data_IF_055495681272
#
_entry.id   IF_055495681272
#
_cell.length_a   1.000
_cell.length_b   1.000
_cell.length_c   1.000
_cell.angle_alpha   90.00
_cell.angle_beta   90.00
_cell.angle_gamma   90.00
#
_symmetry.space_group_name_H-M   'P 1'
#
loop_
_entity.id
_entity.type
_entity.pdbx_description
1 polymer ?
#
# COMPACT_ATOMS: atom_id res chain seq x y z
N UNK A 1 20.01 -17.54 -3.88
CA UNK A 1 20.70 -17.23 -4.81
C UNK A 1 20.63 -15.31 -4.04
N UNK A 2 21.94 -14.89 -4.21
CA UNK A 2 22.58 -13.85 -4.09
C UNK A 2 22.08 -12.46 -4.42
N UNK A 3 21.00 -11.94 -3.93
CA UNK A 3 19.82 -11.10 -4.29
C UNK A 3 20.90 -9.47 -4.89
N UNK A 4 22.17 -9.33 -4.78
CA UNK A 4 22.61 -8.29 -5.25
C UNK A 4 22.84 -8.68 -6.54
N UNK A 5 22.88 -9.85 -7.53
CA UNK A 5 23.96 -10.17 -8.16
C UNK A 5 22.99 -9.29 -9.21
N UNK A 6 21.31 -9.61 -9.05
CA UNK A 6 20.51 -8.54 -10.29
C UNK A 6 20.50 -7.19 -10.16
N UNK A 7 20.75 -6.19 -9.15
CA UNK A 7 20.77 -5.10 -8.87
C UNK A 7 22.18 -4.93 -9.86
N UNK A 8 22.95 -5.65 -9.78
CA UNK A 8 24.50 -5.18 -10.53
C UNK A 8 24.37 -5.00 -11.94
N UNK A 9 23.15 -5.89 -12.67
CA UNK A 9 22.78 -6.21 -14.05
C UNK A 9 22.70 -4.69 -14.60
N UNK A 10 21.82 -4.24 -14.07
CA UNK A 10 20.65 -2.67 -14.35
C UNK A 10 21.92 -1.66 -14.17
N UNK A 11 23.29 -1.29 -13.51
CA UNK A 11 23.82 -0.63 -13.63
C UNK A 11 25.24 -0.71 -13.97
N UNK A 12 25.52 -2.01 -14.57
CA UNK A 12 27.11 -3.34 -14.87
C UNK A 12 27.82 -1.63 -15.95
N UNK A 13 26.97 -1.20 -16.64
CA UNK A 13 27.43 -0.36 -17.88
C UNK A 13 28.12 0.80 -16.98
N UNK A 14 27.46 1.82 -16.15
CA UNK A 14 27.79 2.65 -15.45
C UNK A 14 28.98 2.74 -14.89
N UNK A 15 29.25 1.41 -14.03
CA UNK A 15 29.99 1.21 -13.21
C UNK A 15 31.40 0.90 -14.14
N UNK A 16 31.02 -0.02 -15.04
CA UNK A 16 32.37 -0.21 -15.72
C UNK A 16 33.34 1.62 -16.07
N UNK A 17 32.04 2.13 -16.87
CA UNK A 17 32.60 2.75 -17.16
C UNK A 17 32.98 4.29 -16.42
N UNK A 18 32.82 3.94 -14.94
CA UNK A 18 32.87 5.17 -13.68
C UNK A 18 34.50 4.01 -13.41
N UNK A 19 34.79 2.90 -13.31
CA UNK A 19 36.13 2.60 -12.98
C UNK A 19 36.92 2.88 -14.14
N UNK A 20 36.49 2.64 -15.52
CA UNK A 20 37.28 3.17 -16.86
C UNK A 20 38.04 4.21 -16.53
N UNK A 21 37.50 5.38 -15.72
CA UNK A 21 38.00 6.76 -15.76
C UNK A 21 38.22 7.08 -14.14
N UNK A 22 38.68 5.78 -13.48
CA UNK A 22 39.63 5.70 -12.50
C UNK A 22 38.80 5.72 -10.77
N UNK A 23 37.33 6.11 -10.66
CA UNK A 23 36.47 6.37 -10.23
C UNK A 23 37.03 4.86 -8.77
N UNK A 24 37.05 5.32 -7.77
CA UNK A 24 37.05 4.41 -6.45
C UNK A 24 35.61 3.70 -6.83
N UNK A 25 35.33 2.01 -7.07
CA UNK A 25 34.45 1.82 -6.41
C UNK A 25 33.35 2.27 -5.05
N UNK A 26 32.53 2.51 -5.00
CA UNK A 26 31.50 2.79 -4.13
C UNK A 26 29.77 1.52 -4.36
N UNK A 27 29.71 1.68 -3.13
CA UNK A 27 28.22 0.66 -3.13
C UNK A 27 26.98 1.44 -3.96
N UNK A 28 25.97 0.30 -4.67
CA UNK A 28 24.88 1.08 -5.92
C UNK A 28 24.23 1.57 -4.75
N UNK A 29 23.64 3.36 -4.42
CA UNK A 29 22.69 3.67 -3.94
C UNK A 29 21.07 3.55 -4.65
N UNK A 30 20.06 3.16 -4.02
CA UNK A 30 19.15 3.55 -4.54
C UNK A 30 17.69 3.22 -3.66
N UNK A 31 16.48 4.30 -3.79
CA UNK A 31 15.76 4.67 -2.82
C UNK A 31 14.33 4.09 -3.46
N UNK A 32 13.29 4.47 -2.60
CA UNK A 32 12.27 3.15 -2.83
C UNK A 32 10.82 4.75 -3.05
N UNK A 33 10.12 5.16 -3.93
CA UNK A 33 9.21 6.16 -3.83
C UNK A 33 7.85 5.25 -4.09
N UNK A 34 6.69 5.88 -3.49
CA UNK A 34 5.06 5.53 -3.65
C UNK A 34 4.80 6.05 -2.40
N UNK A 35 3.23 6.31 -3.16
CA UNK A 35 2.26 5.71 -1.95
C UNK A 35 1.97 5.69 -0.53
N UNK A 36 1.57 6.18 0.56
CA UNK A 36 1.76 5.24 1.46
C UNK A 36 1.39 3.96 1.63
N UNK A 37 1.52 2.55 2.49
CA UNK A 37 1.12 1.44 2.42
C UNK A 37 1.01 0.45 1.69
N UNK A 38 1.54 0.89 0.38
CA UNK A 38 2.48 0.09 -1.17
C UNK A 38 3.33 -1.20 -0.54
N UNK A 39 3.83 -1.34 0.46
CA UNK A 39 4.66 -1.88 1.08
C UNK A 39 6.50 -1.75 0.66
N UNK A 40 6.67 -0.49 0.76
CA UNK A 40 7.64 -0.01 0.59
C UNK A 40 9.04 -0.36 1.27
N UNK A 41 8.55 0.07 2.62
CA UNK A 41 9.44 -0.56 3.55
C UNK A 41 9.60 -2.08 4.16
N UNK A 42 8.58 -3.20 3.50
CA UNK A 42 8.48 -4.49 3.49
C UNK A 42 9.13 -4.66 2.60
N UNK A 43 9.12 -4.29 1.18
CA UNK A 43 10.06 -4.65 0.19
C UNK A 43 11.49 -4.45 0.34
N UNK A 44 11.82 -3.46 1.39
CA UNK A 44 13.36 -3.22 1.71
C UNK A 44 13.53 -4.15 2.45
N UNK A 45 12.79 -3.87 3.39
CA UNK A 45 13.83 -5.26 4.71
C UNK A 45 13.68 -6.67 4.21
N UNK A 46 12.83 -6.69 2.90
CA UNK A 46 12.91 -8.17 2.21
C UNK A 46 14.23 -8.25 1.34
N UNK A 47 14.56 -6.93 0.99
CA UNK A 47 16.02 -6.92 0.32
C UNK A 47 17.31 -6.84 0.73
N UNK A 48 17.36 -6.13 1.96
CA UNK A 48 18.20 -6.30 2.99
C UNK A 48 18.34 -7.75 3.71
N UNK A 49 17.25 -8.37 4.08
CA UNK A 49 17.32 -9.40 4.92
C UNK A 49 16.71 -9.44 6.17
N UNK A 50 16.35 -8.50 6.81
CA UNK A 50 16.52 -7.92 8.15
C UNK A 50 15.35 -6.47 8.76
N UNK A 51 14.77 -6.71 9.69
CA UNK A 51 13.51 -6.16 10.03
C UNK A 51 14.25 -4.83 10.30
N UNK A 52 14.37 -3.70 9.73
CA UNK A 52 15.38 -2.44 9.94
C UNK A 52 13.93 -1.45 9.47
N UNK A 53 13.67 -1.57 8.82
CA UNK A 53 13.11 -0.66 8.48
C UNK A 53 11.32 -0.31 8.88
N UNK A 54 10.52 0.47 9.59
CA UNK A 54 8.93 -0.05 10.31
C UNK A 54 8.40 -0.11 8.93
N UNK A 55 7.42 -1.25 9.56
CA UNK A 55 6.43 -0.94 8.31
C UNK A 55 4.88 -1.48 9.36
N UNK A 56 3.87 -1.07 8.99
CA UNK A 56 2.51 -1.05 9.27
C UNK A 56 1.75 -0.94 8.15
N UNK A 57 0.24 -1.00 8.16
CA UNK A 57 -0.20 -0.77 7.57
C UNK A 57 -1.45 0.66 8.17
N UNK A 58 -0.65 1.34 8.22
CA UNK A 58 -1.29 2.92 8.49
C UNK A 58 -0.81 4.17 7.61
N UNK A 59 -0.98 4.81 7.20
CA UNK A 59 -0.31 5.60 6.43
C UNK A 59 0.92 6.95 7.20
N UNK A 60 1.73 7.03 7.03
CA UNK A 60 2.81 7.95 8.15
C UNK A 60 3.62 7.00 8.93
N UNK A 61 3.51 5.63 8.92
CA UNK A 61 4.35 4.89 9.42
C UNK A 61 5.80 5.49 9.27
N UNK A 62 6.00 5.68 8.48
CA UNK A 62 7.60 5.70 8.27
C UNK A 62 7.48 7.36 7.87
N UNK A 63 7.98 7.52 9.30
CA UNK A 63 8.11 9.55 9.25
C UNK A 63 9.36 9.89 8.98
N UNK A 64 10.45 9.49 8.22
CA UNK A 64 11.69 10.29 7.91
C UNK A 64 12.24 9.22 6.64
N UNK A 65 13.65 9.67 6.05
CA UNK A 65 14.18 8.96 5.75
C UNK A 65 15.59 7.98 6.35
N UNK A 66 15.82 7.13 5.88
CA UNK A 66 16.70 5.74 6.56
C UNK A 66 17.41 5.31 5.45
N UNK A 67 18.91 5.15 5.77
CA UNK A 67 19.68 4.48 4.81
C UNK A 67 19.47 2.61 5.65
N UNK A 68 19.13 1.62 4.51
CA UNK A 68 19.20 0.31 4.88
C UNK A 68 20.76 -0.28 4.12
N UNK A 69 21.63 -0.81 4.56
CA UNK A 69 22.82 -1.45 3.82
C UNK A 69 22.29 -2.67 3.61
N UNK A 70 23.00 -2.96 2.63
CA UNK A 70 23.38 -5.15 2.48
C UNK A 70 24.59 -4.67 2.24
N UNK A 71 25.23 -5.44 2.90
CA UNK A 71 26.88 -5.58 2.97
C UNK A 71 27.59 -4.31 2.39
N UNK A 72 28.20 -3.99 1.52
CA UNK A 72 28.93 -3.05 1.02
C UNK A 72 28.84 -2.36 -0.03
N UNK A 73 28.11 -3.33 -0.61
CA UNK A 73 27.57 -3.13 -2.61
C UNK A 73 26.47 -2.65 -2.95
N UNK A 74 25.26 -2.16 -1.47
CA UNK A 74 23.79 -2.02 -1.74
C UNK A 74 23.28 -1.17 -0.48
N UNK A 75 23.21 0.40 -0.61
CA UNK A 75 22.51 1.34 0.25
C UNK A 75 20.81 1.43 -0.63
N UNK A 76 19.88 1.69 -0.15
CA UNK A 76 18.37 1.34 0.02
C UNK A 76 18.01 2.52 1.10
N UNK A 77 17.38 3.52 0.21
CA UNK A 77 17.02 4.53 1.32
C UNK A 77 15.26 4.55 1.14
N UNK A 78 15.21 4.16 2.39
CA UNK A 78 13.75 3.96 2.70
C UNK A 78 12.92 5.62 2.76
N UNK A 79 12.10 5.75 1.91
CA UNK A 79 11.17 7.05 2.39
C UNK A 79 9.97 6.91 2.94
N UNK A 80 8.83 8.01 3.36
CA UNK A 80 7.87 8.45 3.35
C UNK A 80 7.03 8.09 2.12
N UNK A 81 6.10 7.84 2.20
CA UNK A 81 4.20 7.56 1.12
C UNK A 81 4.22 9.10 0.86
N UNK A 82 4.41 8.80 -0.79
CA UNK A 82 3.80 10.54 -0.84
C UNK A 82 2.49 10.75 -1.37
N UNK A 83 1.73 11.15 -1.33
CA UNK A 83 0.54 11.50 -1.93
C UNK A 83 0.32 13.26 -2.39
N UNK A 84 0.18 13.05 -3.68
CA UNK A 84 -0.06 14.63 -4.29
C UNK A 84 -1.10 15.36 -3.81
N UNK A 85 -1.08 16.47 -3.60
CA UNK A 85 -2.08 17.89 -3.14
C UNK A 85 -3.30 17.34 -2.81
N UNK A 86 -3.65 17.56 -4.42
CA UNK A 86 -5.35 18.26 -4.41
C UNK A 86 -5.81 16.55 -5.28
N UNK A 87 -6.73 16.07 -5.16
CA UNK A 87 -7.36 14.83 -5.79
C UNK A 87 -8.50 15.62 -6.29
N UNK A 88 -8.14 15.68 -7.74
CA UNK A 88 -9.35 16.01 -8.92
C UNK A 88 -10.69 15.15 -9.25
N UNK A 89 -10.34 14.27 -8.71
CA UNK A 89 -11.48 13.39 -9.14
C UNK A 89 -11.48 12.18 -7.40
N UNK A 90 -13.11 12.56 -6.98
CA UNK A 90 -13.49 11.95 -5.80
C UNK A 90 -13.31 10.61 -5.54
N UNK A 91 -13.37 9.53 -7.21
CA UNK A 91 -13.63 8.25 -7.00
C UNK A 91 -12.06 7.69 -6.88
N UNK A 92 -10.98 8.71 -7.18
CA UNK A 92 -9.92 8.12 -6.96
C UNK A 92 -9.35 8.34 -5.37
N UNK A 93 -9.95 9.39 -4.51
CA UNK A 93 -9.94 9.44 -3.15
C UNK A 93 -10.69 8.12 -2.91
N UNK A 94 -11.79 7.66 -2.60
CA UNK A 94 -12.51 6.94 -2.45
C UNK A 94 -11.70 5.30 -2.73
N UNK A 95 -11.18 5.44 -3.70
CA UNK A 95 -10.21 4.09 -4.17
C UNK A 95 -8.69 3.88 -2.98
N UNK A 96 -8.36 5.27 -2.91
CA UNK A 96 -7.20 5.10 -2.11
C UNK A 96 -7.62 5.22 -0.62
N UNK A 97 -8.65 5.68 -0.42
CA UNK A 97 -9.26 5.44 1.32
C UNK A 97 -9.45 4.04 1.50
N UNK A 98 -10.43 3.10 0.54
CA UNK A 98 -10.70 1.72 0.90
C UNK A 98 -9.60 0.89 0.84
N UNK A 99 -8.54 1.27 0.16
CA UNK A 99 -6.99 0.88 0.33
C UNK A 99 -6.09 1.23 1.54
N UNK A 100 -6.65 2.04 2.21
CA UNK A 100 -5.66 2.62 3.47
C UNK A 100 -4.42 3.32 2.65
N UNK A 101 -4.38 4.29 1.42
CA UNK A 101 -3.27 4.66 1.50
C UNK A 101 -3.55 6.01 2.34
N UNK A 102 -4.93 6.06 2.21
CA UNK A 102 -4.98 7.80 3.13
C UNK A 102 -5.37 7.55 4.59
N UNK A 103 -5.13 8.20 5.25
CA UNK A 103 -5.61 8.57 6.58
C UNK A 103 -7.22 8.63 6.73
N UNK A 104 -8.05 7.49 7.39
CA UNK A 104 -9.48 7.56 7.36
C UNK A 104 -10.37 8.95 8.24
N UNK A 105 -9.14 9.44 8.64
CA UNK A 105 -9.80 10.89 9.40
C UNK A 105 -10.09 11.69 8.85
N UNK A 106 -9.88 11.76 7.25
CA UNK A 106 -10.28 12.75 6.10
C UNK A 106 -11.49 12.79 5.98
N UNK A 107 -11.84 11.21 5.68
CA UNK A 107 -13.38 11.31 4.93
C UNK A 107 -14.63 10.60 5.91
N UNK A 108 -16.19 10.60 5.52
CA UNK A 108 -16.98 10.21 6.13
C UNK A 108 -17.05 8.71 5.78
N UNK A 109 -16.64 7.77 6.76
CA UNK A 109 -16.42 6.56 7.05
C UNK A 109 -17.48 5.57 6.48
N UNK A 110 -19.17 6.32 6.16
CA UNK A 110 -20.35 5.62 5.95
C UNK A 110 -20.19 5.50 4.36
N UNK A 111 -19.66 6.67 3.51
CA UNK A 111 -19.61 7.26 2.28
C UNK A 111 -18.64 6.10 1.63
N UNK A 112 -17.30 5.98 2.80
CA UNK A 112 -16.25 4.85 2.16
C UNK A 112 -16.98 3.31 2.28
N UNK A 113 -17.67 2.61 3.02
CA UNK A 113 -17.96 2.09 3.22
C UNK A 113 -19.44 1.42 2.46
N UNK A 114 -20.01 2.34 2.07
CA UNK A 114 -21.55 2.55 0.81
C UNK A 114 -20.84 2.09 -0.47
N UNK A 115 -19.86 3.14 -0.89
CA UNK A 115 -18.90 2.65 -1.69
C UNK A 115 -18.22 1.40 -1.80
N UNK A 116 -17.71 1.10 -1.17
CA UNK A 116 -17.56 -0.48 -1.21
C UNK A 116 -18.05 -1.37 -1.66
N UNK A 117 -19.41 -1.13 -0.72
CA UNK A 117 -20.44 -2.39 -0.66
C UNK A 117 -20.70 -2.50 -2.07
N UNK A 118 -20.87 -1.04 -2.70
CA UNK A 118 -21.56 -0.91 -4.45
C UNK A 118 -20.25 -1.79 -5.07
N UNK A 119 -19.21 -1.51 -5.16
CA UNK A 119 -18.02 -1.81 -5.65
C UNK A 119 -17.99 -3.62 -5.95
N UNK A 120 -17.96 -4.24 -4.32
CA UNK A 120 -18.26 -5.61 -4.30
C UNK A 120 -19.56 -6.02 -5.32
N UNK A 121 -20.71 -5.38 -4.75
CA UNK A 121 -21.83 -5.90 -5.10
C UNK A 121 -21.71 -6.16 -6.85
N UNK A 122 -21.16 -5.21 -7.54
CA UNK A 122 -21.21 -4.94 -8.66
C UNK A 122 -20.07 -6.10 -9.69
N UNK A 123 -18.90 -6.27 -8.86
CA UNK A 123 -18.13 -6.75 -9.38
C UNK A 123 -17.54 -8.20 -8.62
N UNK A 124 -18.04 -8.56 -7.68
CA UNK A 124 -17.34 -9.63 -6.85
C UNK A 124 -18.83 -9.92 -5.85
N UNK A 125 -20.26 -10.07 -6.36
CA UNK A 125 -21.22 -10.58 -5.70
C UNK A 125 -21.06 -11.63 -4.93
N UNK A 126 -20.81 -12.77 -5.63
CA UNK A 126 -20.17 -13.88 -4.54
C UNK A 126 -19.82 -14.17 -3.46
N UNK A 127 -18.46 -12.81 -3.65
CA UNK A 127 -17.78 -12.96 -2.51
C UNK A 127 -18.14 -12.15 -1.43
N UNK A 128 -19.20 -11.26 -1.72
CA UNK A 128 -19.94 -10.49 -0.65
C UNK A 128 -20.93 -11.33 0.05
N UNK A 129 -21.94 -11.89 -0.45
CA UNK A 129 -22.92 -13.23 -0.02
C UNK A 129 -21.83 -14.26 0.51
N UNK A 130 -21.21 -14.92 0.26
CA UNK A 130 -20.20 -15.45 0.66
C UNK A 130 -19.71 -15.15 2.39
N UNK A 131 -19.44 -13.80 2.04
CA UNK A 131 -18.40 -13.53 3.09
C UNK A 131 -19.59 -12.91 4.16
N UNK A 132 -21.02 -12.24 3.95
CA UNK A 132 -21.93 -11.59 5.08
C UNK A 132 -23.26 -12.45 5.07
N UNK A 133 -23.07 -13.23 4.33
CA UNK A 133 -24.18 -14.30 4.44
C UNK A 133 -25.83 -13.69 3.65
N UNK A 134 -25.49 -13.24 2.89
CA UNK A 134 -26.55 -12.16 1.96
C UNK A 134 -27.69 -13.36 1.10
N UNK A 135 -28.42 -12.80 0.79
CA UNK A 135 -29.23 -13.65 0.21
C UNK A 135 -29.22 -13.13 -1.49
N UNK A 136 -30.07 -13.68 -2.36
CA UNK A 136 -29.66 -13.08 -3.48
C UNK A 136 -30.76 -11.73 -3.40
N UNK A 137 -31.75 -11.80 -3.02
CA UNK A 137 -32.65 -10.33 -2.86
C UNK A 137 -31.95 -9.54 -1.89
N UNK A 138 -31.26 -9.95 -0.86
CA UNK A 138 -30.33 -9.16 -0.02
C UNK A 138 -29.15 -8.65 -0.91
N UNK A 139 -28.70 -8.62 -1.81
CA UNK A 139 -27.75 -8.31 -2.63
C UNK A 139 -28.14 -7.66 -3.14
N UNK A 140 -29.44 -7.39 -3.96
CA UNK A 140 -29.79 -6.43 -4.83
C UNK A 140 -30.47 -5.37 -3.72
N UNK A 141 -30.51 -4.78 -2.85
CA UNK A 141 -30.64 -3.68 -1.89
C UNK A 141 -29.79 -2.59 -1.97
N UNK A 142 -30.16 -1.37 -2.18
CA UNK A 142 -29.55 -0.39 -1.74
C UNK A 142 -28.22 -0.30 -1.00
N UNK A 143 -27.18 -0.20 -1.19
CA UNK A 143 -25.64 0.17 -0.52
C UNK A 143 -25.81 0.51 1.01
N UNK A 144 -26.85 1.50 1.57
CA UNK A 144 -27.23 2.00 2.64
C UNK A 144 -28.08 0.52 3.88
N UNK A 145 -29.24 0.35 2.85
CA UNK A 145 -29.48 -0.82 3.68
C UNK A 145 -28.79 -2.46 3.91
N UNK A 146 -27.88 -2.25 2.60
CA UNK A 146 -27.06 -3.96 3.11
C UNK A 146 -26.37 -3.52 3.89
N UNK A 147 -25.69 -2.35 4.23
CA UNK A 147 -24.88 -1.89 5.40
C UNK A 147 -25.43 -1.94 6.99
N UNK A 148 -26.77 -1.93 6.83
CA UNK A 148 -27.73 -1.95 7.51
C UNK A 148 -28.09 -3.91 8.54
N UNK A 149 -28.46 -4.31 7.54
CA UNK A 149 -28.48 -5.66 7.75
C UNK A 149 -26.97 -6.55 7.87
N UNK A 150 -25.96 -6.22 7.34
CA UNK A 150 -24.83 -6.24 7.51
C UNK A 150 -24.42 -6.62 9.24
N UNK A 151 -24.91 -5.60 9.58
CA UNK A 151 -24.72 -4.67 10.77
C UNK A 151 -25.39 -5.44 11.86
N UNK A 152 -26.89 -5.53 11.65
CA UNK A 152 -27.57 -6.32 12.67
C UNK A 152 -27.02 -8.27 12.15
N UNK A 153 -27.07 -8.20 11.01
CA UNK A 153 -26.41 -10.13 10.79
C UNK A 153 -25.00 -10.19 11.65
N UNK A 154 -24.42 -9.26 11.94
CA UNK A 154 -23.05 -9.34 12.81
C UNK A 154 -23.34 -9.44 14.39
N UNK A 155 -24.36 -8.65 14.66
CA UNK A 155 -24.45 -8.12 16.26
C UNK A 155 -24.42 -6.77 16.34
N UNK A 156 -24.15 -6.20 15.71
CA UNK A 156 -23.79 -4.66 16.00
C UNK A 156 -25.02 -4.27 15.99
N UNK A 157 -25.67 -3.67 17.26
CA UNK A 157 -26.81 -2.84 17.34
C UNK A 157 -26.92 -1.50 17.43
N UNK A 158 -27.91 -0.91 17.65
CA UNK A 158 -28.14 0.93 17.47
C UNK A 158 -27.63 1.95 18.03
N UNK A 159 -26.02 1.36 18.82
CA UNK A 159 -25.34 2.38 19.49
C UNK A 159 -24.54 3.22 19.00
N UNK A 160 -24.91 3.87 17.90
CA UNK A 160 -24.09 4.96 17.27
C UNK A 160 -24.00 6.19 17.78
#
# INVERSE_FOLDING_TARGET
MNKCASSQGSVKEKLAREQAKGLKPRAIRAMCIGIPNVGKSTLMNRLVGKKIAQTGNKPGVTKGQQWLRSGSQLELLDTPGILWPKFEDEEIGKKLALTGAIKDQLLHLDDLAIYGLEFFARFYPQRLTERYGLTEEELFLPAPEQLMLISQKRGFRDDY
#
